data_IF_544093800303
#
_entry.id   IF_544093800303
#
_cell.length_a   1.000
_cell.length_b   1.000
_cell.length_c   1.000
_cell.angle_alpha   90.00
_cell.angle_beta   90.00
_cell.angle_gamma   90.00
#
_symmetry.space_group_name_H-M   'P 1'
#
loop_
_entity.id
_entity.type
_entity.pdbx_description
1 polymer ?
#
# COMPACT_ATOMS: atom_id res chain seq x y z
N UNK A 1 31.32 -48.65 -56.60
CA UNK A 1 32.40 -48.60 -56.25
C UNK A 1 32.72 -48.64 -54.81
N UNK A 2 33.12 -49.55 -54.60
CA UNK A 2 33.62 -49.74 -53.35
C UNK A 2 34.58 -49.09 -52.94
N UNK A 3 35.69 -49.39 -51.88
CA UNK A 3 35.18 -49.24 -50.17
C UNK A 3 36.57 -48.61 -49.36
N UNK A 4 36.18 -48.13 -48.12
CA UNK A 4 37.22 -48.29 -46.83
C UNK A 4 38.05 -47.38 -46.87
N UNK A 5 38.05 -46.63 -45.21
CA UNK A 5 38.49 -47.58 -44.14
C UNK A 5 39.64 -47.78 -43.62
N UNK A 6 40.59 -47.89 -42.61
CA UNK A 6 40.24 -48.22 -41.49
C UNK A 6 41.19 -47.62 -40.23
N UNK A 7 40.48 -47.52 -39.02
CA UNK A 7 40.88 -48.10 -37.60
C UNK A 7 42.05 -47.12 -37.28
N UNK A 8 42.97 -47.37 -35.97
CA UNK A 8 42.12 -48.17 -34.92
C UNK A 8 43.25 -47.98 -34.21
N UNK A 9 43.61 -48.23 -32.53
CA UNK A 9 44.04 -48.19 -31.40
C UNK A 9 45.17 -47.35 -30.72
N UNK A 10 45.18 -47.18 -29.85
CA UNK A 10 45.05 -48.26 -28.31
C UNK A 10 45.98 -48.16 -27.59
N UNK A 11 45.75 -48.12 -26.31
CA UNK A 11 46.78 -48.66 -25.18
C UNK A 11 46.80 -46.87 -24.10
N UNK A 12 46.28 -47.63 -23.20
CA UNK A 12 47.29 -47.47 -21.68
C UNK A 12 47.80 -46.71 -21.43
N UNK A 13 47.90 -46.42 -19.89
CA UNK A 13 47.79 -46.08 -18.23
C UNK A 13 49.52 -46.30 -19.03
N UNK A 14 49.60 -44.99 -17.60
CA UNK A 14 50.07 -45.28 -16.49
C UNK A 14 50.38 -44.02 -15.75
N UNK A 15 50.14 -44.24 -13.86
CA UNK A 15 50.60 -43.87 -12.68
C UNK A 15 50.73 -42.36 -12.60
N UNK A 16 50.13 -41.64 -11.44
CA UNK A 16 50.67 -42.12 -10.11
C UNK A 16 49.42 -40.82 -8.97
N UNK A 17 48.89 -41.77 -7.62
CA UNK A 17 48.47 -40.74 -6.99
C UNK A 17 49.46 -40.33 -6.05
N UNK A 18 48.89 -38.90 -5.81
CA UNK A 18 48.99 -38.55 -4.11
C UNK A 18 47.92 -37.60 -3.87
N UNK A 19 47.64 -37.92 -2.56
CA UNK A 19 46.80 -37.70 -1.53
C UNK A 19 46.90 -35.94 -1.28
N UNK A 20 45.66 -35.16 -0.51
CA UNK A 20 45.40 -34.49 0.14
C UNK A 20 44.43 -33.48 -0.18
N UNK A 21 43.39 -33.74 0.52
CA UNK A 21 42.10 -33.26 1.00
C UNK A 21 42.74 -31.83 2.34
N UNK A 22 41.52 -31.11 2.37
CA UNK A 22 41.06 -29.97 1.72
C UNK A 22 41.91 -28.47 2.91
N UNK A 23 41.88 -27.53 2.51
CA UNK A 23 42.50 -26.19 3.02
C UNK A 23 41.60 -25.70 3.47
N UNK A 24 40.84 -25.19 4.99
CA UNK A 24 40.48 -24.30 5.73
C UNK A 24 40.26 -22.78 4.87
N UNK A 25 39.26 -22.29 5.57
CA UNK A 25 38.65 -21.13 5.31
C UNK A 25 39.67 -20.38 6.36
N UNK A 26 39.34 -18.75 6.01
CA UNK A 26 39.46 -17.37 7.18
C UNK A 26 38.03 -17.29 7.05
N UNK A 27 37.07 -17.40 7.49
CA UNK A 27 35.71 -17.14 7.97
C UNK A 27 36.15 -15.12 8.07
N UNK A 28 35.06 -14.51 7.26
CA UNK A 28 35.35 -13.00 8.10
C UNK A 28 34.02 -13.19 8.81
N UNK A 29 34.00 -12.87 9.84
CA UNK A 29 33.10 -12.37 10.83
C UNK A 29 32.71 -11.33 10.01
N UNK A 30 31.28 -11.25 10.46
CA UNK A 30 30.43 -10.13 9.78
C UNK A 30 30.13 -8.91 11.14
N UNK A 31 30.90 -8.89 11.97
CA UNK A 31 30.59 -8.02 12.58
C UNK A 31 31.18 -6.63 13.06
N UNK A 32 32.16 -6.11 12.18
CA UNK A 32 32.92 -4.64 12.34
C UNK A 32 32.42 -3.95 10.78
N UNK A 33 30.86 -3.88 10.58
CA UNK A 33 30.78 -3.21 9.56
C UNK A 33 29.68 -1.91 9.85
N UNK A 34 29.00 -2.10 11.25
CA UNK A 34 28.43 -1.42 11.82
C UNK A 34 28.93 -0.28 12.10
N UNK A 35 30.13 -0.29 13.16
CA UNK A 35 30.52 0.98 14.08
C UNK A 35 31.40 1.69 12.93
N UNK A 36 31.65 1.34 12.17
CA UNK A 36 32.26 2.55 10.93
C UNK A 36 31.08 3.33 10.32
N UNK A 37 29.90 2.97 10.53
CA UNK A 37 29.29 4.57 9.90
C UNK A 37 28.81 4.86 11.38
N UNK A 38 29.18 5.00 12.07
CA UNK A 38 28.31 5.56 13.23
C UNK A 38 29.31 7.33 13.19
N UNK A 39 30.64 7.15 12.51
CA UNK A 39 31.85 8.49 12.31
C UNK A 39 31.32 9.43 11.57
N UNK A 40 30.26 8.82 10.56
CA UNK A 40 29.28 10.15 9.83
C UNK A 40 28.09 10.38 10.04
N UNK A 41 27.34 10.51 11.30
CA UNK A 41 26.59 11.17 11.46
C UNK A 41 26.98 12.29 12.12
N UNK A 42 26.07 13.36 12.05
CA UNK A 42 25.86 14.81 12.54
C UNK A 42 25.77 14.67 13.79
N UNK A 43 26.20 15.59 14.99
CA UNK A 43 26.17 15.23 16.31
C UNK A 43 24.85 15.66 16.70
N UNK A 44 23.77 15.62 15.91
CA UNK A 44 22.20 16.15 15.67
C UNK A 44 21.64 14.94 16.09
N UNK A 45 22.29 13.92 14.76
CA UNK A 45 21.94 13.01 14.53
C UNK A 45 22.34 11.69 15.47
N UNK A 46 23.63 11.95 16.34
CA UNK A 46 24.06 11.07 17.56
C UNK A 46 23.31 11.17 18.68
N UNK A 47 22.81 12.52 19.06
CA UNK A 47 22.01 12.86 19.84
C UNK A 47 20.44 12.39 19.88
N UNK A 48 19.93 12.15 18.60
CA UNK A 48 18.89 11.55 18.44
C UNK A 48 18.78 10.23 18.46
N UNK A 49 19.82 9.29 17.92
CA UNK A 49 20.03 8.20 18.39
C UNK A 49 20.39 7.66 19.76
N UNK A 50 20.77 8.34 20.35
CA UNK A 50 21.11 8.09 21.94
C UNK A 50 19.72 8.35 22.80
N UNK A 51 18.76 9.34 22.34
CA UNK A 51 17.28 9.72 22.85
C UNK A 51 16.71 8.62 22.52
N UNK A 52 16.46 7.71 21.00
CA UNK A 52 15.94 6.73 20.80
C UNK A 52 15.77 5.99 21.66
N UNK A 53 17.22 5.35 21.57
CA UNK A 53 17.69 4.26 22.20
C UNK A 53 17.62 4.08 24.24
N UNK A 54 17.71 5.54 24.92
CA UNK A 54 16.99 5.99 25.81
C UNK A 54 15.56 5.70 25.66
N UNK A 55 14.66 6.03 24.91
CA UNK A 55 13.30 5.84 25.40
C UNK A 55 12.86 4.21 25.05
N UNK A 56 13.67 3.25 24.15
CA UNK A 56 13.62 2.09 23.94
C UNK A 56 13.97 1.69 25.14
N UNK A 57 14.91 1.50 25.91
CA UNK A 57 15.24 1.26 27.67
C UNK A 57 14.12 1.41 28.72
N UNK A 58 13.55 2.53 28.61
CA UNK A 58 12.61 3.25 29.27
C UNK A 58 11.01 2.91 29.18
N UNK A 59 10.94 2.37 28.18
CA UNK A 59 9.84 1.26 27.53
C UNK A 59 9.33 0.16 28.34
N UNK A 60 11.06 -0.58 28.56
CA UNK A 60 11.06 -1.73 29.15
C UNK A 60 11.25 -1.30 31.08
N UNK A 61 11.03 -0.11 31.43
CA UNK A 61 11.07 -0.11 32.92
C UNK A 61 10.05 -0.36 33.49
N UNK A 62 9.96 -0.72 35.02
CA UNK A 62 8.65 -1.29 35.68
C UNK A 62 7.82 -0.70 35.83
N UNK A 63 8.11 0.87 36.23
CA UNK A 63 6.94 1.75 36.06
C UNK A 63 6.48 2.28 34.66
N UNK A 64 4.99 2.17 34.89
CA UNK A 64 3.87 2.27 33.76
C UNK A 64 3.71 3.82 33.49
N UNK A 65 3.78 4.82 34.61
CA UNK A 65 4.15 6.15 34.20
C UNK A 65 5.31 6.47 33.38
N UNK A 66 6.62 5.97 33.32
CA UNK A 66 7.93 5.99 32.65
C UNK A 66 8.25 5.10 30.91
N UNK A 67 6.92 4.38 30.94
CA UNK A 67 6.63 3.80 29.71
C UNK A 67 5.96 4.49 29.09
N UNK A 68 4.94 4.87 29.47
CA UNK A 68 3.79 5.81 28.75
C UNK A 68 4.33 7.44 28.42
N UNK A 69 5.44 7.83 29.06
CA UNK A 69 6.18 8.83 28.45
C UNK A 69 7.19 8.92 27.56
N UNK A 70 7.81 7.97 27.58
CA UNK A 70 8.66 7.40 26.87
C UNK A 70 8.04 6.62 25.18
N UNK A 71 6.70 6.04 25.34
CA UNK A 71 6.09 5.44 24.22
C UNK A 71 5.42 6.97 23.73
N UNK A 72 5.28 7.53 24.16
CA UNK A 72 4.46 9.04 23.82
C UNK A 72 5.56 9.80 22.77
N UNK A 73 6.66 10.59 23.31
CA UNK A 73 7.86 11.14 23.21
C UNK A 73 8.40 9.99 21.63
N UNK A 74 8.24 8.97 21.56
CA UNK A 74 9.18 8.01 20.65
C UNK A 74 7.77 8.52 19.58
N UNK A 75 6.74 7.99 19.81
CA UNK A 75 5.77 8.38 18.86
C UNK A 75 5.95 9.84 17.88
N UNK A 76 6.11 11.02 19.10
CA UNK A 76 6.00 12.25 18.19
C UNK A 76 7.45 12.36 17.52
N UNK A 77 8.19 11.76 18.02
CA UNK A 77 9.49 12.15 17.07
C UNK A 77 9.72 11.11 15.50
N UNK A 78 8.95 10.16 15.69
CA UNK A 78 8.63 9.25 14.43
C UNK A 78 7.70 9.88 13.70
N UNK A 79 6.39 10.93 14.62
CA UNK A 79 5.36 11.36 13.22
C UNK A 79 5.87 12.95 12.98
N UNK A 80 6.73 13.51 13.53
CA UNK A 80 7.83 14.65 13.22
C UNK A 80 8.90 14.40 12.50
N UNK A 81 9.36 13.88 12.32
CA UNK A 81 10.14 12.62 10.98
C UNK A 81 9.41 12.35 9.93
N UNK A 82 8.24 11.40 9.74
CA UNK A 82 7.69 10.76 8.80
C UNK A 82 6.81 11.93 8.20
N UNK A 83 6.40 13.28 8.61
CA UNK A 83 5.61 14.16 7.76
C UNK A 83 6.68 14.97 6.66
N UNK A 84 8.08 14.51 6.64
CA UNK A 84 8.95 14.69 5.51
C UNK A 84 8.71 13.52 4.47
N UNK A 85 8.48 14.47 3.61
CA UNK A 85 8.19 13.59 1.83
C UNK A 85 10.04 13.00 1.52
N UNK A 86 10.34 12.81 2.32
CA UNK A 86 11.76 12.74 1.78
C UNK A 86 12.60 11.11 2.51
N UNK A 87 13.33 10.02 1.68
CA UNK A 87 13.72 9.06 2.10
C UNK A 87 13.49 8.40 3.67
N UNK A 88 13.27 7.25 3.72
CA UNK A 88 13.08 6.29 5.27
C UNK A 88 13.48 7.77 6.48
N UNK A 89 12.98 8.14 7.65
CA UNK A 89 13.21 8.91 8.18
C UNK A 89 14.19 8.35 8.91
N UNK A 90 15.46 9.48 9.58
CA UNK A 90 16.47 8.80 10.28
C UNK A 90 15.43 8.12 11.61
N UNK A 91 14.66 8.57 12.24
CA UNK A 91 14.25 7.53 13.65
C UNK A 91 13.67 6.56 13.16
N UNK A 92 13.23 6.17 12.10
CA UNK A 92 13.24 4.38 11.52
C UNK A 92 14.59 3.76 11.51
N UNK A 93 15.47 4.29 11.10
CA UNK A 93 16.82 3.76 10.88
C UNK A 93 17.51 3.29 11.77
N UNK A 94 17.23 4.16 13.16
CA UNK A 94 18.47 4.20 14.53
C UNK A 94 17.04 3.15 15.13
N UNK A 95 16.19 3.08 14.87
CA UNK A 95 15.36 2.02 15.47
C UNK A 95 15.09 1.00 15.16
N UNK A 96 15.76 0.42 14.05
CA UNK A 96 16.11 -0.72 13.29
C UNK A 96 16.69 -2.03 14.16
N UNK A 97 17.86 -1.82 14.85
CA UNK A 97 18.17 -2.70 15.86
C UNK A 97 17.23 -3.28 17.01
N UNK A 98 16.49 -1.91 17.73
CA UNK A 98 16.14 -2.45 18.65
C UNK A 98 14.38 -2.90 18.36
N UNK A 99 14.33 -3.10 16.68
CA UNK A 99 12.60 -3.62 16.98
C UNK A 99 12.20 -5.31 17.55
N UNK A 100 13.59 -6.20 17.31
CA UNK A 100 13.59 -7.25 18.23
C UNK A 100 13.59 -7.27 19.50
N UNK A 101 13.80 -6.36 20.10
CA UNK A 101 13.61 -6.11 21.77
C UNK A 101 12.22 -5.78 22.28
N UNK A 102 11.41 -4.64 21.21
CA UNK A 102 10.46 -3.86 21.59
C UNK A 102 9.05 -5.18 20.93
N UNK A 103 9.42 -5.98 20.46
CA UNK A 103 8.35 -7.35 19.93
C UNK A 103 8.46 -8.40 21.00
N UNK A 104 9.93 -8.64 21.54
CA UNK A 104 9.82 -10.05 22.62
C UNK A 104 9.79 -8.76 24.29
N UNK A 105 9.22 -7.36 24.36
CA UNK A 105 8.25 -6.60 25.07
C UNK A 105 7.25 -6.96 25.18
N UNK A 106 6.77 -6.51 24.19
CA UNK A 106 5.40 -6.57 23.68
C UNK A 106 4.66 -8.02 23.99
N UNK A 107 5.39 -9.13 23.57
CA UNK A 107 5.05 -10.57 23.85
C UNK A 107 4.85 -10.62 25.32
N UNK A 108 5.84 -9.90 26.23
CA UNK A 108 5.42 -10.13 27.67
C UNK A 108 4.52 -9.19 28.19
N UNK A 109 3.98 -8.35 27.80
CA UNK A 109 3.15 -7.36 28.33
C UNK A 109 1.89 -7.54 28.04
N UNK A 110 0.86 -7.56 29.62
CA UNK A 110 -0.17 -7.71 30.01
C UNK A 110 -0.78 -6.51 29.16
N UNK A 111 -2.61 -7.22 28.65
CA UNK A 111 -3.01 -6.50 27.82
C UNK A 111 -3.89 -4.62 28.77
N UNK A 112 -2.80 -3.76 28.04
CA UNK A 112 -3.05 -2.81 28.81
C UNK A 112 -3.05 -1.25 27.54
N UNK A 113 -3.00 -0.57 28.22
CA UNK A 113 -3.51 1.17 27.01
C UNK A 113 -1.47 1.02 26.34
N UNK A 114 -1.15 0.91 27.15
CA UNK A 114 0.70 1.03 27.11
C UNK A 114 0.48 -0.11 25.85
N UNK A 115 0.45 -1.19 25.70
CA UNK A 115 0.58 -2.44 24.94
C UNK A 115 -0.09 -2.45 23.43
N UNK A 116 -1.63 -1.60 23.56
CA UNK A 116 -1.78 -1.04 22.52
C UNK A 116 -1.21 0.10 21.53
N UNK A 117 -0.55 1.45 22.12
CA UNK A 117 0.32 2.10 21.85
C UNK A 117 1.89 1.57 21.65
N UNK A 118 2.49 0.61 21.88
CA UNK A 118 3.67 0.03 21.80
C UNK A 118 3.17 -1.38 20.24
N UNK A 119 1.74 -1.79 20.19
CA UNK A 119 1.48 -1.86 18.93
C UNK A 119 1.50 -1.11 18.30
N UNK A 120 1.18 0.13 18.08
CA UNK A 120 0.68 1.16 17.05
C UNK A 120 2.47 1.33 16.33
N UNK A 121 3.78 1.51 17.21
CA UNK A 121 4.69 1.81 16.71
C UNK A 121 5.75 0.87 16.32
N UNK A 122 5.01 -0.40 16.72
CA UNK A 122 5.45 -1.56 15.92
C UNK A 122 4.83 -1.75 14.50
N UNK A 123 3.63 -1.71 14.65
CA UNK A 123 3.19 -0.98 13.30
C UNK A 123 3.85 -0.49 12.22
N UNK A 124 4.49 1.08 12.62
CA UNK A 124 4.88 1.46 11.83
C UNK A 124 6.61 1.07 11.79
N UNK A 125 7.18 0.55 12.32
CA UNK A 125 8.39 0.07 12.48
C UNK A 125 8.51 -0.76 11.59
N UNK A 126 7.13 -1.73 11.41
CA UNK A 126 7.27 -3.30 10.32
C UNK A 126 7.43 -2.63 8.68
N UNK A 127 7.17 -1.35 8.55
CA UNK A 127 7.09 -0.89 7.20
C UNK A 127 8.58 -0.77 6.46
N UNK A 128 9.52 -0.99 7.97
CA UNK A 128 10.81 -1.13 7.32
C UNK A 128 11.82 -2.49 7.51
N UNK A 129 11.20 -3.13 8.26
CA UNK A 129 11.65 -3.93 9.39
C UNK A 129 11.20 -5.16 9.15
N UNK A 130 9.95 -5.85 8.85
CA UNK A 130 9.27 -6.75 8.06
C UNK A 130 9.69 -7.38 7.34
N UNK A 131 10.13 -8.85 6.97
CA UNK A 131 10.83 -9.19 5.93
C UNK A 131 9.56 -9.23 5.27
N UNK A 132 9.67 -9.56 3.68
CA UNK A 132 8.24 -9.32 2.70
C UNK A 132 7.74 -10.30 2.84
N UNK A 133 6.53 -10.15 3.51
CA UNK A 133 4.99 -11.28 3.19
C UNK A 133 4.70 -11.38 5.04
N UNK A 134 5.43 -10.99 5.92
CA UNK A 134 4.76 -11.86 7.02
C UNK A 134 3.92 -10.50 7.55
N UNK A 135 3.00 -9.27 6.48
CA UNK A 135 2.36 -8.09 6.67
C UNK A 135 1.92 -7.55 8.97
N UNK A 136 3.39 -7.93 9.50
CA UNK A 136 3.24 -7.76 10.56
C UNK A 136 2.50 -6.08 10.55
N UNK A 137 3.05 -4.95 9.89
CA UNK A 137 2.04 -3.63 9.54
C UNK A 137 0.92 -3.71 10.07
N UNK A 138 0.18 -4.79 9.54
CA UNK A 138 -1.32 -4.86 9.54
C UNK A 138 -1.65 -5.51 11.11
N UNK A 139 -0.83 -6.66 11.14
CA UNK A 139 -1.20 -7.54 12.33
C UNK A 139 -1.26 -6.53 13.78
N UNK A 140 -0.09 -5.73 13.65
CA UNK A 140 0.09 -4.64 14.93
C UNK A 140 -0.67 -3.74 14.63
N UNK A 141 -1.13 -3.08 13.61
CA UNK A 141 -2.34 -2.15 13.38
C UNK A 141 -3.44 -2.68 13.88
N UNK A 142 -4.28 -3.94 13.48
CA UNK A 142 -5.31 -4.49 14.31
C UNK A 142 -4.89 -4.77 15.69
N UNK A 143 -3.95 -5.21 16.36
CA UNK A 143 -3.93 -5.14 18.27
C UNK A 143 -3.46 -3.69 18.71
N UNK A 144 -3.40 -2.68 17.76
CA UNK A 144 -2.82 -1.40 18.14
C UNK A 144 -4.15 -0.37 18.79
N UNK A 145 -3.85 0.61 18.90
CA UNK A 145 -5.18 1.95 19.51
C UNK A 145 -5.73 2.17 18.32
N UNK A 146 -6.85 2.37 18.10
CA UNK A 146 -8.14 2.81 16.80
C UNK A 146 -7.30 3.96 16.94
N UNK A 147 -6.59 4.71 16.61
CA UNK A 147 -6.35 6.11 16.46
C UNK A 147 -5.98 6.32 14.97
N UNK A 148 -5.87 7.60 14.58
CA UNK A 148 -5.89 7.93 13.24
C UNK A 148 -5.06 7.90 12.74
N UNK A 149 -5.16 6.80 11.29
CA UNK A 149 -4.53 5.94 10.32
C UNK A 149 -3.35 7.10 10.02
N UNK A 150 -3.90 8.43 9.79
CA UNK A 150 -3.60 9.34 8.81
C UNK A 150 -1.97 9.97 10.00
N UNK A 151 -1.97 9.73 11.09
CA UNK A 151 -1.26 10.65 11.96
C UNK A 151 0.13 9.97 11.56
N UNK A 152 0.58 8.92 10.88
CA UNK A 152 1.92 8.44 10.97
C UNK A 152 2.33 8.95 9.16
N UNK A 153 1.92 9.00 8.25
CA UNK A 153 1.48 10.29 7.39
C UNK A 153 1.40 9.09 6.01
N UNK A 154 2.02 9.69 4.96
CA UNK A 154 1.44 8.68 3.38
C UNK A 154 2.25 7.14 3.22
N UNK A 155 3.32 7.42 3.68
CA UNK A 155 4.27 6.18 3.25
C UNK A 155 3.90 4.80 4.10
N UNK A 156 3.21 5.47 5.59
CA UNK A 156 2.34 4.06 6.54
C UNK A 156 1.13 4.24 5.83
N UNK A 157 0.68 4.87 5.65
CA UNK A 157 -0.72 4.95 4.77
C UNK A 157 -0.82 3.83 3.52
N UNK A 158 -0.17 4.10 2.65
CA UNK A 158 0.32 3.18 1.38
C UNK A 158 0.73 1.76 1.58
N UNK A 159 1.85 1.36 2.88
CA UNK A 159 2.45 0.02 2.88
C UNK A 159 0.81 -0.40 3.42
N UNK A 160 0.28 0.05 4.67
CA UNK A 160 -0.89 -0.63 5.62
C UNK A 160 -1.92 -0.77 3.79
N UNK A 161 -2.24 -0.11 2.92
CA UNK A 161 -3.56 -0.75 1.87
C UNK A 161 -2.92 -1.40 1.46
N UNK A 162 -1.61 -1.76 0.78
CA UNK A 162 -1.25 -2.66 -0.05
C UNK A 162 -0.79 -4.22 0.98
N UNK A 163 -0.23 -4.23 2.41
CA UNK A 163 -0.90 -5.09 2.58
C UNK A 163 -2.51 -5.89 3.52
N UNK A 164 -3.44 -4.52 3.65
CA UNK A 164 -4.67 -5.29 3.48
C UNK A 164 -5.02 -5.35 2.19
N UNK A 165 -4.72 -5.48 0.96
CA UNK A 165 -5.18 -5.67 0.00
C UNK A 165 -4.99 -7.27 -0.12
N UNK A 166 -3.48 -7.69 -0.01
CA UNK A 166 -3.23 -8.93 0.02
C UNK A 166 -4.08 -10.06 0.77
N UNK A 167 -4.31 -9.06 2.28
CA UNK A 167 -4.57 -9.86 3.39
C UNK A 167 -6.17 -10.36 3.20
N UNK A 168 -6.63 -9.22 2.40
CA UNK A 168 -8.44 -9.10 1.62
C UNK A 168 -8.30 -10.68 0.86
N UNK A 169 -7.80 -10.07 -0.35
CA UNK A 169 -7.67 -11.69 -0.91
C UNK A 169 -7.22 -12.81 -0.43
N UNK A 170 -6.43 -13.55 0.59
CA UNK A 170 -6.20 -13.96 1.57
C UNK A 170 -7.61 -14.82 2.42
N UNK A 171 -7.94 -14.07 2.61
CA UNK A 171 -9.14 -14.09 3.88
C UNK A 171 -10.47 -14.54 2.90
N UNK A 172 -10.55 -14.01 1.82
CA UNK A 172 -11.44 -13.53 0.70
C UNK A 172 -11.28 -15.45 0.12
N UNK A 173 -10.58 -15.79 -0.17
CA UNK A 173 -10.24 -17.21 -0.77
C UNK A 173 -10.55 -18.51 0.60
N UNK A 174 -9.90 -17.44 2.26
CA UNK A 174 -10.47 -18.45 2.80
C UNK A 174 -11.91 -18.89 3.65
N UNK A 175 -13.15 -17.45 3.01
CA UNK A 175 -13.69 -17.58 3.80
C UNK A 175 -13.57 -16.78 4.69
N UNK A 176 -12.34 -15.95 5.47
CA UNK A 176 -12.72 -15.45 6.96
C UNK A 176 -13.45 -14.44 6.76
N UNK A 177 -12.97 -14.08 8.01
CA UNK A 177 -13.75 -12.27 8.45
C UNK A 177 -13.28 -10.93 7.56
N UNK A 178 -13.75 -10.16 7.34
CA UNK A 178 -13.21 -9.20 6.86
C UNK A 178 -13.59 -8.06 6.83
N UNK A 179 -14.90 -7.90 7.68
CA UNK A 179 -15.64 -6.49 8.54
C UNK A 179 -14.28 -5.79 8.83
N UNK A 180 -13.29 -5.84 9.66
CA UNK A 180 -12.19 -5.51 10.35
C UNK A 180 -11.14 -4.81 9.32
N UNK A 181 -11.18 -4.89 8.18
CA UNK A 181 -10.06 -4.60 7.40
C UNK A 181 -11.12 -3.80 6.75
N UNK A 182 -12.25 -4.01 5.97
CA UNK A 182 -13.31 -3.12 5.93
C UNK A 182 -13.18 -1.56 6.55
N UNK A 183 -13.71 -2.04 8.00
CA UNK A 183 -13.15 -0.28 8.67
C UNK A 183 -11.85 0.29 8.38
N UNK A 184 -10.63 -0.47 7.68
CA UNK A 184 -9.43 0.16 8.47
C UNK A 184 -9.51 0.84 6.72
N UNK A 185 -10.34 0.13 5.39
CA UNK A 185 -10.10 0.47 4.27
C UNK A 185 -11.35 1.89 3.88
N UNK A 186 -11.93 1.61 4.79
CA UNK A 186 -13.07 3.14 4.96
C UNK A 186 -11.83 4.49 5.16
N UNK A 187 -11.39 4.31 6.32
CA UNK A 187 -9.81 5.32 6.78
C UNK A 187 -9.48 5.55 5.97
N UNK A 188 -8.99 4.58 5.37
CA UNK A 188 -7.90 5.00 3.97
C UNK A 188 -8.08 5.69 3.17
N UNK A 189 -9.17 5.39 2.32
CA UNK A 189 -9.87 6.16 1.62
C UNK A 189 -10.37 6.97 2.23
N UNK A 190 -10.82 7.40 2.92
CA UNK A 190 -10.79 9.06 3.56
C UNK A 190 -9.80 10.21 3.63
N UNK A 191 -8.55 9.00 4.21
CA UNK A 191 -7.51 9.92 4.42
C UNK A 191 -6.75 9.84 2.74
N UNK A 192 -7.13 9.31 1.86
CA UNK A 192 -6.47 9.48 0.57
C UNK A 192 -7.16 10.80 -0.12
N UNK A 193 -8.35 10.55 -0.29
CA UNK A 193 -9.63 11.47 -0.99
C UNK A 193 -9.23 13.02 0.16
N UNK A 194 -9.05 13.39 1.03
CA UNK A 194 -8.67 14.63 2.01
C UNK A 194 -7.42 15.20 1.13
N UNK A 195 -6.25 14.23 0.57
CA UNK A 195 -4.65 14.50 1.05
C UNK A 195 -4.74 14.08 -0.81
N UNK A 196 -5.49 14.34 -1.85
CA UNK A 196 -5.43 14.72 -3.14
C UNK A 196 -4.41 13.07 -3.66
N UNK A 197 -4.58 12.04 -3.05
CA UNK A 197 -4.05 10.91 -3.32
C UNK A 197 -5.42 9.99 -4.28
N UNK A 198 -6.24 10.41 -4.68
CA UNK A 198 -7.63 9.70 -5.51
C UNK A 198 -7.02 8.73 -6.23
N UNK A 199 -6.27 8.37 -6.80
CA UNK A 199 -5.54 7.15 -7.55
C UNK A 199 -5.38 6.21 -6.40
N UNK A 200 -4.37 6.50 -5.53
CA UNK A 200 -4.43 5.42 -4.55
C UNK A 200 -5.27 4.84 -3.78
N UNK A 201 -6.61 5.77 -3.54
CA UNK A 201 -7.60 5.39 -3.03
C UNK A 201 -8.71 4.35 -4.06
N UNK A 202 -8.57 5.16 -5.56
CA UNK A 202 -9.35 4.07 -6.54
C UNK A 202 -9.09 2.48 -6.69
N UNK A 203 -7.42 2.61 -6.45
CA UNK A 203 -6.41 1.31 -6.65
C UNK A 203 -6.73 0.42 -5.75
N UNK A 204 -6.97 0.62 -4.26
CA UNK A 204 -7.36 0.10 -3.16
C UNK A 204 -8.82 -0.93 -3.14
N UNK A 205 -9.73 0.10 -3.62
CA UNK A 205 -11.05 0.16 -3.71
C UNK A 205 -11.07 -1.11 -4.87
N UNK A 206 -10.40 -1.08 -5.59
CA UNK A 206 -10.75 -1.92 -7.57
C UNK A 206 -10.31 -2.90 -6.65
N UNK A 207 -9.15 -3.47 -5.57
CA UNK A 207 -8.64 -4.58 -4.88
C UNK A 207 -9.19 -5.43 -3.73
N UNK A 208 -10.13 -4.16 -3.28
CA UNK A 208 -10.93 -5.08 -1.96
C UNK A 208 -12.80 -5.12 -3.11
N UNK A 209 -12.50 -5.09 -4.05
CA UNK A 209 -13.94 -4.88 -5.09
C UNK A 209 -15.07 -4.42 -4.06
N UNK A 210 -14.99 -3.40 -3.81
CA UNK A 210 -15.74 -2.31 -2.92
C UNK A 210 -16.21 -0.65 -3.72
N UNK A 211 -15.66 -0.84 -5.09
CA UNK A 211 -15.65 0.52 -6.02
C UNK A 211 -16.91 1.61 -5.67
N UNK A 212 -18.11 0.74 -4.98
CA UNK A 212 -19.80 1.86 -5.19
C UNK A 212 -18.76 2.56 -3.92
N UNK A 213 -18.07 2.26 -2.86
CA UNK A 213 -18.05 3.65 -1.50
C UNK A 213 -17.00 4.86 -2.04
N UNK A 214 -16.62 4.85 -3.02
CA UNK A 214 -16.10 5.97 -3.74
C UNK A 214 -16.77 6.86 -3.74
N UNK A 215 -18.23 6.85 -4.33
CA UNK A 215 -18.72 7.86 -4.33
C UNK A 215 -19.23 8.85 -3.52
N UNK A 216 -19.28 8.00 -2.08
CA UNK A 216 -19.40 8.80 -1.19
C UNK A 216 -18.38 9.43 -0.45
N UNK A 217 -16.90 9.39 -0.82
CA UNK A 217 -16.12 10.09 -0.72
C UNK A 217 -15.55 11.04 -1.63
N UNK A 218 -16.37 11.46 -2.93
CA UNK A 218 -15.89 12.05 -3.92
C UNK A 218 -16.37 13.71 -3.30
N UNK A 219 -15.96 15.07 -3.79
CA UNK A 219 -16.13 15.96 -3.47
C UNK A 219 -16.29 17.04 -5.42
N UNK A 220 -16.07 18.29 -4.92
CA UNK A 220 -16.35 18.88 -5.75
C UNK A 220 -14.82 19.49 -6.50
N UNK A 221 -13.65 19.09 -5.65
CA UNK A 221 -12.74 19.49 -5.70
C UNK A 221 -11.98 18.12 -6.40
N UNK A 222 -12.24 17.10 -5.91
CA UNK A 222 -11.74 15.76 -6.20
C UNK A 222 -12.17 14.86 -7.66
N UNK A 223 -13.32 15.48 -8.14
CA UNK A 223 -14.46 14.32 -8.99
C UNK A 223 -13.82 14.41 -10.29
N UNK A 224 -13.40 15.76 -10.61
CA UNK A 224 -12.62 15.51 -11.84
C UNK A 224 -11.39 14.60 -12.07
N UNK A 225 -10.37 14.85 -10.99
CA UNK A 225 -9.20 14.11 -11.42
C UNK A 225 -9.95 12.65 -10.47
N UNK A 226 -10.58 12.31 -9.92
CA UNK A 226 -10.85 10.86 -10.07
C UNK A 226 -11.76 9.90 -11.47
N UNK A 227 -12.64 11.32 -11.46
CA UNK A 227 -13.46 10.59 -13.07
C UNK A 227 -12.19 10.36 -14.22
N UNK A 228 -10.93 11.25 -14.14
CA UNK A 228 -9.92 11.30 -14.99
C UNK A 228 -9.10 10.17 -15.07
N UNK A 229 -9.23 9.39 -13.73
CA UNK A 229 -8.11 8.28 -13.35
C UNK A 229 -8.74 6.79 -14.02
N UNK A 230 -10.43 6.81 -13.11
CA UNK A 230 -11.46 5.89 -13.58
C UNK A 230 -11.60 5.78 -15.25
N UNK A 231 -11.65 6.65 -16.02
CA UNK A 231 -11.84 6.71 -17.56
C UNK A 231 -10.44 5.90 -18.30
N UNK A 232 -9.28 6.40 -17.70
CA UNK A 232 -8.14 6.21 -18.19
C UNK A 232 -7.80 4.96 -17.80
N UNK A 233 -7.94 4.39 -16.32
CA UNK A 233 -7.60 3.05 -15.90
C UNK A 233 -8.26 2.07 -16.84
N UNK A 234 -9.80 2.33 -16.60
CA UNK A 234 -10.82 1.43 -17.42
C UNK A 234 -10.65 1.18 -18.97
N UNK A 235 -9.16 1.86 -19.63
CA UNK A 235 -9.06 1.26 -21.08
C UNK A 235 -7.87 -0.18 -20.53
N UNK A 236 -7.44 -0.01 -19.30
CA UNK A 236 -6.38 -1.46 -19.60
C UNK A 236 -6.71 -2.26 -18.63
N UNK A 237 -8.00 -2.30 -18.40
CA UNK A 237 -8.91 -3.56 -17.11
C UNK A 237 -9.66 -4.54 -18.52
N UNK A 238 -10.07 -5.82 -18.37
CA UNK A 238 -10.58 -6.57 -18.76
C UNK A 238 -12.33 -6.60 -18.04
N UNK A 239 -12.83 -6.67 -19.59
CA UNK A 239 -14.27 -6.10 -19.78
C UNK A 239 -15.50 -6.49 -18.73
N UNK A 240 -15.11 -6.79 -17.63
CA UNK A 240 -16.25 -7.21 -16.65
C UNK A 240 -15.88 -6.16 -15.75
N UNK A 241 -14.62 -5.70 -15.43
CA UNK A 241 -14.20 -4.52 -14.41
C UNK A 241 -13.83 -3.13 -14.80
N UNK A 242 -13.71 -3.29 -16.65
CA UNK A 242 -13.81 -2.04 -17.28
C UNK A 242 -15.43 -1.37 -17.25
N UNK A 243 -16.50 -1.86 -17.18
CA UNK A 243 -17.36 -1.86 -17.24
C UNK A 243 -17.97 -1.03 -16.08
N UNK A 244 -17.79 -2.11 -14.53
CA UNK A 244 -17.78 -1.79 -13.51
C UNK A 244 -17.24 0.07 -12.67
N UNK A 245 -15.56 -0.05 -13.48
CA UNK A 245 -15.05 1.49 -13.44
C UNK A 245 -15.48 2.62 -14.30
N UNK A 246 -15.84 2.39 -15.24
CA UNK A 246 -16.88 3.45 -16.35
C UNK A 246 -18.35 3.70 -15.65
N UNK A 247 -18.98 2.54 -14.55
CA UNK A 247 -20.64 3.01 -14.54
C UNK A 247 -20.06 3.45 -12.67
N UNK A 248 -19.11 3.89 -12.33
CA UNK A 248 -18.69 4.38 -11.23
C UNK A 248 -18.36 5.31 -11.42
N UNK A 249 -18.07 6.08 -12.74
CA UNK A 249 -17.15 6.82 -12.98
C UNK A 249 -18.87 8.03 -13.74
N UNK A 250 -19.65 7.15 -14.52
CA UNK A 250 -21.07 7.69 -14.64
C UNK A 250 -21.36 8.37 -13.10
N UNK A 251 -22.02 7.27 -12.39
CA UNK A 251 -22.69 7.69 -11.41
C UNK A 251 -21.97 9.06 -10.69
N UNK A 252 -20.08 9.47 -10.76
CA UNK A 252 -20.36 10.20 -10.06
C UNK A 252 -20.31 11.64 -11.05
N UNK A 253 -19.94 11.23 -12.22
CA UNK A 253 -20.48 12.91 -12.76
C UNK A 253 -22.25 13.12 -13.07
N UNK A 254 -23.24 12.00 -13.04
CA UNK A 254 -24.69 12.89 -12.47
C UNK A 254 -24.46 13.13 -10.87
N UNK A 255 -23.69 12.54 -10.11
CA UNK A 255 -23.87 13.05 -8.72
C UNK A 255 -23.69 15.22 -8.88
N UNK A 256 -22.14 15.14 -9.61
CA UNK A 256 -21.80 16.73 -9.96
C UNK A 256 -22.58 17.47 -11.08
N UNK A 257 -23.29 17.25 -11.82
CA UNK A 257 -24.63 17.67 -12.69
C UNK A 257 -23.65 17.60 -14.07
N UNK A 258 -22.36 16.93 -14.27
CA UNK A 258 -21.51 17.29 -15.77
C UNK A 258 -22.06 15.98 -16.57
N UNK A 259 -23.31 16.41 -16.88
CA UNK A 259 -24.23 15.72 -18.08
C UNK A 259 -23.66 15.56 -19.36
N UNK A 260 -22.90 16.01 -20.04
CA UNK A 260 -21.91 15.85 -20.96
C UNK A 260 -20.77 14.76 -20.86
N UNK A 261 -20.08 14.68 -20.11
CA UNK A 261 -18.97 13.49 -19.95
C UNK A 261 -19.71 12.35 -19.01
N UNK A 262 -21.25 12.44 -18.51
CA UNK A 262 -21.72 10.97 -18.33
C UNK A 262 -22.20 10.75 -19.14
N UNK A 263 -22.86 11.29 -20.86
CA UNK A 263 -23.01 11.14 -21.66
C UNK A 263 -22.14 10.13 -22.86
N UNK A 264 -20.63 10.64 -22.54
CA UNK A 264 -19.53 10.32 -23.11
C UNK A 264 -19.24 8.50 -22.42
N UNK A 265 -19.46 8.90 -21.19
CA UNK A 265 -19.53 7.39 -20.75
C UNK A 265 -20.70 6.27 -20.93
N UNK A 266 -21.50 6.98 -20.28
CA UNK A 266 -22.97 5.82 -21.29
C UNK A 266 -22.94 5.52 -22.60
N UNK A 267 -22.21 6.46 -23.28
CA UNK A 267 -22.50 5.78 -25.28
C UNK A 267 -21.12 4.70 -25.20
N UNK A 268 -19.91 4.96 -24.28
CA UNK A 268 -18.62 4.01 -24.49
C UNK A 268 -19.02 2.20 -23.71
N UNK A 269 -20.17 2.69 -22.58
CA UNK A 269 -20.86 1.55 -22.07
C UNK A 269 -21.47 0.79 -23.05
N UNK A 270 -22.04 1.97 -24.10
CA UNK A 270 -23.47 1.15 -24.74
C UNK A 270 -24.99 1.22 -24.14
N UNK A 271 -24.59 1.17 -22.89
CA UNK A 271 -25.83 1.00 -22.17
C UNK A 271 -26.93 2.61 -22.39
N UNK A 272 -27.89 1.97 -23.47
CA UNK A 272 -29.23 2.74 -23.81
C UNK A 272 -30.18 3.83 -22.86
N UNK A 273 -29.97 2.93 -21.47
CA UNK A 273 -30.78 3.54 -20.59
C UNK A 273 -30.49 4.56 -19.33
N UNK A 274 -28.88 4.67 -19.43
CA UNK A 274 -28.02 5.72 -18.98
C UNK A 274 -28.03 7.18 -19.97
N UNK A 275 -28.30 7.21 -20.70
CA UNK A 275 -28.62 7.90 -21.96
C UNK A 275 -29.96 8.60 -22.11
N UNK A 276 -31.31 7.34 -22.05
CA UNK A 276 -32.52 8.29 -21.49
C UNK A 276 -32.35 8.65 -20.78
N UNK A 277 -31.96 8.04 -19.38
CA UNK A 277 -32.01 9.10 -17.85
C UNK A 277 -31.40 10.07 -18.35
N UNK A 278 -30.14 10.28 -18.65
CA UNK A 278 -29.73 11.71 -18.90
C UNK A 278 -30.44 13.06 -19.79
N UNK A 279 -31.44 12.38 -20.60
CA UNK A 279 -31.93 13.61 -21.51
C UNK A 279 -33.28 13.51 -20.72
N UNK A 280 -33.38 12.78 -19.65
CA UNK A 280 -34.55 12.82 -18.80
C UNK A 280 -34.52 13.97 -17.20
N UNK A 281 -33.18 13.81 -17.31
CA UNK A 281 -32.45 14.21 -16.10
C UNK A 281 -32.14 16.00 -16.38
N UNK A 282 -31.74 16.23 -17.70
CA UNK A 282 -31.29 17.48 -18.42
C UNK A 282 -32.15 18.13 -18.69
N UNK A 283 -32.65 19.39 -18.15
CA UNK A 283 -33.96 19.80 -19.02
C UNK A 283 -33.26 21.60 -19.23
N UNK A 284 -31.63 21.61 -19.84
CA UNK A 284 -31.28 22.50 -20.25
C UNK A 284 -30.88 22.36 -21.85
N UNK A 285 -31.63 23.13 -22.53
CA UNK A 285 -32.00 23.30 -24.43
C UNK A 285 -30.47 23.25 -25.06
N UNK A 286 -29.95 24.07 -24.81
CA UNK A 286 -28.56 24.02 -25.61
C UNK A 286 -27.66 22.67 -24.83
N UNK A 287 -27.71 22.41 -23.76
CA UNK A 287 -26.77 21.00 -23.38
C UNK A 287 -27.21 19.63 -24.19
N UNK A 288 -28.95 19.43 -24.03
CA UNK A 288 -29.32 18.74 -24.96
C UNK A 288 -29.14 18.61 -26.40
N UNK A 289 -28.89 19.74 -26.97
CA UNK A 289 -28.84 20.32 -28.42
C UNK A 289 -27.24 19.25 -28.28
N UNK A 290 -26.62 19.15 -27.50
CA UNK A 290 -25.06 18.86 -27.84
C UNK A 290 -24.99 17.51 -27.58
N UNK A 291 -25.99 16.90 -26.65
CA UNK A 291 -26.33 15.94 -27.06
C UNK A 291 -26.45 15.21 -28.45
N UNK A 292 -27.73 15.30 -28.63
CA UNK A 292 -28.22 15.23 -30.23
C UNK A 292 -27.37 15.48 -31.04
N UNK A 293 -26.25 16.04 -30.72
CA UNK A 293 -24.77 16.18 -31.88
C UNK A 293 -23.99 14.91 -31.92
N UNK A 294 -23.74 14.48 -30.28
CA UNK A 294 -22.75 13.99 -29.70
C UNK A 294 -23.41 12.18 -30.37
N UNK A 295 -24.69 11.82 -29.75
CA UNK A 295 -25.81 11.19 -30.65
C UNK A 295 -25.05 10.49 -31.99
N UNK A 296 -25.98 11.65 -32.90
CA UNK A 296 -25.78 11.27 -34.09
C UNK A 296 -23.97 11.19 -35.17
N UNK A 297 -22.82 11.86 -34.08
CA UNK A 297 -22.19 10.96 -34.93
C UNK A 297 -21.51 9.57 -34.38
N UNK A 298 -21.90 9.28 -33.33
CA UNK A 298 -21.90 7.86 -32.66
C UNK A 298 -22.82 7.09 -33.32
N UNK A 299 -23.76 7.45 -34.77
CA UNK A 299 -24.68 6.63 -34.93
C UNK A 299 -26.04 5.74 -34.46
N UNK A 300 -25.95 6.33 -33.20
CA UNK A 300 -27.06 5.87 -32.66
C UNK A 300 -28.23 6.32 -32.13
N UNK A 301 -29.29 5.83 -32.67
CA UNK A 301 -30.94 6.20 -32.65
C UNK A 301 -31.27 5.96 -31.44
N UNK A 302 -31.81 6.84 -30.90
CA UNK A 302 -32.70 7.02 -29.63
C UNK A 302 -33.84 6.75 -29.46
N UNK A 303 -34.77 6.18 -29.04
CA UNK A 303 -36.42 6.58 -29.53
C UNK A 303 -36.82 7.14 -27.73
N UNK A 304 -37.26 8.34 -27.68
CA UNK A 304 -37.25 9.08 -26.43
C UNK A 304 -38.48 9.41 -26.83
N UNK A 305 -39.56 8.54 -25.97
CA UNK A 305 -40.76 8.91 -25.86
C UNK A 305 -41.28 9.18 -24.28
#
# INVERSE_FOLDING_TARGET
>A
MAPAEPNSGGNANIGATKDQAPAKVPSKDPKKKDDKKDEDLSEEDLALKQQLELYVERVQDADPGLQKVALESMRQEIRTSTSSMTSVPKPLKFLRPHYGTLQAHYEKMAESDLKKMLADILSVLALTMSPEGERESLKYRLLGSEGDIGSWGHEYVRNLAGEIAQEYAKRQNEEGRIDDLMELVKQIVAFHMKHNAEPEAVDLLMEVEDLDLLVEYVDQANYERTCLYLTSSGKYLPGPDDSLVLDIAHSIYMKFEQYPRALQIALSLYNLQYVKELFQTCHDRPTRQQFCFMLARHETGLDIR
#
